data_IF_449470915191
#
_entry.id   IF_449470915191
#
_cell.length_a   1.000
_cell.length_b   1.000
_cell.length_c   1.000
_cell.angle_alpha   90.00
_cell.angle_beta   90.00
_cell.angle_gamma   90.00
#
_symmetry.space_group_name_H-M   'P 1'
#
loop_
_entity.id
_entity.type
_entity.pdbx_description
1 polymer ?
#
# COMPACT_ATOMS: atom_id res chain seq x y z
N UNK A 1 -12.46 -9.03 26.12
CA UNK A 1 -13.06 -7.79 24.56
C UNK A 1 -13.46 -7.20 25.42
N UNK A 2 -14.30 -6.62 26.31
CA UNK A 2 -15.49 -4.95 26.61
C UNK A 2 -13.79 -4.39 26.94
N UNK A 3 -13.00 -4.44 27.59
CA UNK A 3 -12.11 -3.39 28.14
C UNK A 3 -11.33 -2.90 27.24
N UNK A 4 -10.52 -4.00 26.51
CA UNK A 4 -9.71 -3.64 25.29
C UNK A 4 -10.47 -2.33 24.10
N UNK A 5 -11.71 -2.97 23.82
CA UNK A 5 -12.72 -1.61 22.88
C UNK A 5 -12.73 -0.24 23.82
N UNK A 6 -13.70 -0.50 25.21
CA UNK A 6 -13.30 0.71 25.46
C UNK A 6 -11.75 1.24 25.92
N UNK A 7 -10.63 1.00 25.81
CA UNK A 7 -9.07 1.64 25.19
C UNK A 7 -8.82 2.20 24.10
N UNK A 8 -9.55 1.51 23.24
CA UNK A 8 -9.19 1.91 21.82
C UNK A 8 -10.23 3.18 21.67
N UNK A 9 -11.72 3.34 22.16
CA UNK A 9 -12.59 4.32 21.88
C UNK A 9 -12.02 5.34 23.13
N UNK A 10 -11.78 5.34 23.65
CA UNK A 10 -10.26 6.51 24.31
C UNK A 10 -9.38 6.91 23.58
N UNK A 11 -8.64 6.47 23.10
CA UNK A 11 -7.62 6.49 22.01
C UNK A 11 -8.22 7.57 20.87
N UNK A 12 -9.43 7.16 20.18
CA UNK A 12 -10.03 7.16 18.98
C UNK A 12 -10.54 8.57 19.47
N UNK A 13 -10.99 9.43 20.85
CA UNK A 13 -11.93 10.34 20.86
C UNK A 13 -10.39 11.70 21.20
N UNK A 14 -9.00 10.89 21.19
CA UNK A 14 -7.74 11.99 21.51
C UNK A 14 -7.89 12.84 20.26
N UNK A 15 -7.49 14.39 20.03
CA UNK A 15 -6.98 15.17 19.47
C UNK A 15 -6.17 14.54 18.16
N UNK A 16 -5.25 13.88 18.78
CA UNK A 16 -3.96 13.23 17.74
C UNK A 16 -4.58 11.85 17.15
N UNK A 17 -5.58 11.44 17.56
CA UNK A 17 -6.20 10.40 16.32
C UNK A 17 -6.72 11.36 15.50
N UNK A 18 -7.94 12.30 15.67
CA UNK A 18 -8.22 13.49 13.92
C UNK A 18 -6.61 13.98 13.46
N UNK A 19 -5.95 13.91 13.63
CA UNK A 19 -4.78 14.38 13.41
C UNK A 19 -3.93 12.76 12.55
N UNK A 20 -3.95 11.69 13.06
CA UNK A 20 -3.37 10.95 12.49
C UNK A 20 -4.22 10.45 11.40
N UNK A 21 -5.57 10.23 11.78
CA UNK A 21 -6.56 9.94 10.48
C UNK A 21 -6.85 10.84 8.99
N UNK A 22 -6.08 12.30 9.43
CA UNK A 22 -6.01 13.12 8.24
C UNK A 22 -4.48 12.75 7.43
N UNK A 23 -3.36 12.33 8.35
CA UNK A 23 -2.59 11.80 7.76
C UNK A 23 -2.34 10.65 6.87
N UNK A 24 -3.47 9.30 7.41
CA UNK A 24 -3.61 8.78 6.83
C UNK A 24 -4.36 9.17 5.03
N UNK A 25 -5.54 9.73 5.41
CA UNK A 25 -5.90 10.44 3.94
C UNK A 25 -5.28 11.28 3.33
N UNK A 26 -3.91 12.12 3.85
CA UNK A 26 -2.66 12.13 2.65
C UNK A 26 -2.06 11.42 2.15
N UNK A 27 -1.38 10.38 2.82
CA UNK A 27 -0.70 9.51 2.44
C UNK A 27 -1.41 8.49 1.51
N UNK A 28 -2.65 8.30 1.36
CA UNK A 28 -3.40 7.89 0.51
C UNK A 28 -3.17 7.98 -0.87
N UNK A 29 -3.79 9.60 -0.64
CA UNK A 29 -3.63 10.35 -1.85
C UNK A 29 -2.34 10.35 -2.40
N UNK A 30 -1.23 10.51 -1.68
CA UNK A 30 0.07 11.14 -2.45
C UNK A 30 0.64 9.30 -2.48
N UNK A 31 -0.05 8.51 -2.18
CA UNK A 31 0.18 7.06 -2.85
C UNK A 31 -0.43 6.68 -4.16
N UNK A 32 -1.58 6.86 -4.38
CA UNK A 32 -2.34 7.30 -5.13
C UNK A 32 -1.79 7.89 -6.39
N UNK A 33 -1.37 9.09 -6.47
CA UNK A 33 -0.49 10.11 -7.02
C UNK A 33 0.12 9.67 -7.98
N UNK A 34 1.21 8.83 -7.18
CA UNK A 34 2.56 8.29 -7.92
C UNK A 34 2.00 7.17 -8.26
N UNK A 35 1.35 6.59 -8.39
CA UNK A 35 0.38 5.22 -9.49
C UNK A 35 0.40 5.57 -10.83
N UNK A 36 -0.52 6.95 -10.50
CA UNK A 36 -1.16 7.77 -11.71
C UNK A 36 0.04 8.40 -12.66
N UNK A 37 0.74 9.10 -12.00
CA UNK A 37 2.56 9.73 -12.58
C UNK A 37 3.04 8.64 -12.95
N UNK A 38 2.86 7.50 -12.86
CA UNK A 38 3.83 5.82 -13.34
C UNK A 38 2.65 5.67 -14.31
N UNK A 39 1.13 6.23 -14.94
CA UNK A 39 0.37 5.35 -15.58
C UNK A 39 -0.31 4.07 -15.39
N UNK A 40 -0.05 3.75 -14.36
CA UNK A 40 -1.01 2.71 -13.67
C UNK A 40 -2.82 3.54 -13.34
N UNK A 41 -3.33 2.81 -13.77
CA UNK A 41 -5.12 2.72 -13.73
C UNK A 41 -5.64 2.72 -12.07
N UNK A 42 -5.61 3.99 -11.55
CA UNK A 42 -6.33 3.60 -9.90
C UNK A 42 -7.94 3.80 -10.30
N UNK A 43 -8.40 2.59 -9.68
CA UNK A 43 -9.97 2.76 -9.81
C UNK A 43 -10.53 4.35 -9.21
N UNK A 44 -11.58 4.48 -9.98
CA UNK A 44 -11.80 6.20 -9.91
C UNK A 44 -10.63 6.95 -10.09
N UNK A 45 -9.83 7.01 -10.22
CA UNK A 45 -8.69 7.86 -10.44
C UNK A 45 -8.23 9.22 -9.21
N UNK A 46 -8.17 8.07 -8.16
CA UNK A 46 -7.64 8.53 -6.84
C UNK A 46 -8.41 8.32 -5.66
N UNK A 47 -8.34 8.76 -4.39
CA UNK A 47 -9.08 8.39 -3.32
C UNK A 47 -9.35 9.55 -2.36
N UNK A 48 -10.44 9.42 -1.93
CA UNK A 48 -11.00 9.96 -0.87
C UNK A 48 -10.91 8.96 0.62
N UNK A 49 -10.13 8.08 0.71
CA UNK A 49 -10.50 7.27 2.33
C UNK A 49 -9.12 6.86 2.74
N UNK A 50 -8.80 5.54 3.13
CA UNK A 50 -7.40 4.99 3.75
C UNK A 50 -6.96 4.22 2.54
N UNK A 51 -7.54 3.93 1.70
CA UNK A 51 -7.57 2.43 0.42
C UNK A 51 -7.57 3.02 -0.88
N UNK A 52 -6.95 2.21 -1.70
CA UNK A 52 -7.71 2.39 -3.32
C UNK A 52 -6.77 1.03 -3.96
N UNK A 53 -7.72 0.85 -4.81
CA UNK A 53 -7.60 -0.34 -5.94
C UNK A 53 -6.66 0.02 -7.07
N UNK A 54 -5.58 -0.14 -7.30
CA UNK A 54 -4.81 -0.18 -8.60
C UNK A 54 -5.19 -1.45 -9.58
N UNK A 55 -5.64 -1.29 -10.79
CA UNK A 55 -5.92 -1.96 -11.68
C UNK A 55 -4.49 -2.36 -12.18
N UNK A 56 -4.52 -3.77 -12.66
CA UNK A 56 -2.92 -4.14 -13.33
C UNK A 56 -3.43 -4.41 -14.63
N UNK A 57 -4.91 -4.68 -14.97
CA UNK A 57 -5.20 -4.74 -17.05
C UNK A 57 -4.44 -4.17 -17.86
N UNK A 58 -3.89 -3.54 -17.62
CA UNK A 58 -3.64 -2.54 -18.89
C UNK A 58 -1.96 -2.76 -18.90
N UNK A 59 -1.36 -3.43 -17.50
CA UNK A 59 0.22 -4.06 -17.94
C UNK A 59 -0.11 -5.47 -18.26
N UNK A 60 -1.28 -5.86 -18.14
CA UNK A 60 -1.59 -8.04 -18.51
C UNK A 60 -1.01 -8.22 -16.75
N UNK A 61 -0.86 -7.65 -16.00
CA UNK A 61 -0.19 -8.68 -14.49
C UNK A 61 -1.11 -9.21 -13.91
N UNK A 62 -1.11 -10.48 -13.40
CA UNK A 62 -2.05 -10.87 -12.60
C UNK A 62 -2.15 -10.04 -10.52
N UNK A 63 -3.22 -9.70 -10.41
CA UNK A 63 -3.18 -9.74 -8.70
C UNK A 63 -2.15 -10.74 -8.11
N UNK A 64 -2.17 -12.35 -8.80
CA UNK A 64 -1.73 -13.17 -7.52
C UNK A 64 0.18 -13.07 -7.93
N UNK A 65 0.60 -12.63 -9.18
CA UNK A 65 1.86 -12.77 -9.60
C UNK A 65 2.45 -11.21 -9.02
N UNK A 66 1.48 -10.22 -9.15
CA UNK A 66 1.82 -9.27 -8.32
C UNK A 66 1.89 -9.37 -6.62
N UNK A 67 1.33 -9.56 -6.58
CA UNK A 67 1.13 -10.10 -4.66
C UNK A 67 2.55 -10.76 -4.35
N UNK A 68 2.73 -12.10 -5.22
CA UNK A 68 3.65 -12.88 -4.77
C UNK A 68 5.22 -12.13 -5.40
N UNK A 69 5.48 -11.17 -6.30
CA UNK A 69 6.50 -10.37 -6.52
C UNK A 69 6.50 -9.42 -5.37
N UNK A 70 5.73 -8.42 -4.62
CA UNK A 70 5.82 -7.90 -3.70
C UNK A 70 6.52 -8.36 -2.48
N UNK A 71 5.68 -9.57 -2.26
CA UNK A 71 6.18 -10.06 -1.17
C UNK A 71 7.41 -10.73 -1.07
N UNK A 72 8.19 -11.27 -2.05
CA UNK A 72 9.43 -11.40 -2.17
C UNK A 72 10.34 -9.89 -1.87
N UNK A 73 9.64 -8.97 -1.67
CA UNK A 73 10.31 -7.80 -1.39
C UNK A 73 9.85 -7.30 0.25
N UNK A 74 9.26 -8.13 0.49
CA UNK A 74 8.77 -7.62 1.88
C UNK A 74 7.89 -6.95 1.97
N UNK A 75 7.14 -6.31 0.68
CA UNK A 75 5.73 -5.52 0.97
C UNK A 75 4.78 -6.54 0.60
N UNK A 76 3.58 -6.49 1.48
CA UNK A 76 2.58 -7.13 1.69
C UNK A 76 1.14 -6.43 1.07
N UNK A 77 0.54 -7.03 0.06
CA UNK A 77 -0.53 -6.33 -0.14
C UNK A 77 -1.86 -7.08 -0.44
N UNK A 78 -2.90 -6.75 -1.01
CA UNK A 78 -3.97 -7.77 -1.41
C UNK A 78 -4.52 -8.17 -2.14
N UNK A 79 -4.30 -9.13 -2.99
CA UNK A 79 -5.06 -9.23 -4.68
C UNK A 79 -6.50 -8.84 -4.30
N UNK A 80 -6.81 -7.99 -5.52
CA UNK A 80 -8.72 -7.57 -5.46
C UNK A 80 -9.01 -7.62 -6.53
N UNK A 81 -10.41 -7.81 -6.92
CA UNK A 81 -10.74 -7.70 -8.23
C UNK A 81 -11.07 -6.44 -8.62
N UNK A 82 -10.94 -6.30 -9.86
CA UNK A 82 -11.21 -4.61 -10.71
C UNK A 82 -12.37 -5.05 -10.81
N UNK A 83 -13.16 -3.28 -11.11
CA UNK A 83 -14.40 -3.36 -11.84
C UNK A 83 -14.09 -3.93 -13.59
N UNK A 84 -14.89 -4.93 -13.75
CA UNK A 84 -14.68 -5.71 -15.83
C UNK A 84 -13.50 -6.62 -15.23
N UNK A 85 -13.43 -7.40 -13.98
CA UNK A 85 -11.94 -7.67 -14.08
C UNK A 85 -12.00 -9.22 -15.23
N UNK A 86 -10.98 -9.23 -15.87
CA UNK A 86 -10.92 -10.65 -17.09
C UNK A 86 -10.49 -11.61 -16.25
N UNK A 87 -9.69 -11.80 -15.06
CA UNK A 87 -9.67 -12.54 -14.53
C UNK A 87 -10.44 -13.44 -13.62
N UNK A 88 -10.34 -14.44 -13.09
CA UNK A 88 -10.72 -14.93 -11.80
C UNK A 88 -11.04 -14.64 -10.64
N UNK A 89 -11.57 -14.43 -9.45
CA UNK A 89 -11.39 -14.55 -7.98
C UNK A 89 -10.12 -14.97 -7.51
N UNK A 90 -9.53 -15.61 -7.87
CA UNK A 90 -8.64 -16.27 -7.07
C UNK A 90 -7.13 -15.74 -8.12
N UNK A 91 -7.43 -15.40 -9.01
CA UNK A 91 -5.88 -15.03 -9.54
C UNK A 91 -6.50 -12.99 -9.93
N UNK A 92 -7.47 -13.10 -10.10
CA UNK A 92 -7.73 -11.02 -9.73
C UNK A 92 -6.87 -10.33 -11.16
N UNK A 93 -7.45 -9.03 -11.17
CA UNK A 93 -6.15 -8.15 -12.35
C UNK A 93 -6.21 -6.70 -11.51
N UNK A 94 -6.26 -6.94 -9.87
CA UNK A 94 -5.37 -5.63 -8.96
C UNK A 94 -5.53 -6.11 -7.78
N UNK A 95 -4.91 -4.72 -7.20
CA UNK A 95 -4.17 -4.71 -5.74
C UNK A 95 -5.05 -4.01 -5.03
N UNK A 96 -5.14 -4.31 -3.71
CA UNK A 96 -6.19 -3.34 -2.57
C UNK A 96 -5.07 -2.96 -1.67
N UNK A 97 -4.36 -1.65 -1.74
CA UNK A 97 -3.26 -0.75 -1.38
C UNK A 97 -4.11 0.39 -0.32
N UNK A 98 -3.87 0.81 1.13
CA UNK A 98 -4.21 1.17 2.11
C UNK A 98 -2.86 1.41 3.31
N UNK A 99 -2.97 2.90 3.77
CA UNK A 99 -2.38 3.48 4.26
C UNK A 99 -2.24 3.48 5.81
N UNK A 100 -3.36 3.29 6.55
CA UNK A 100 -3.16 2.79 8.11
C UNK A 100 -1.78 2.57 8.80
N UNK A 101 -1.54 1.06 8.63
CA UNK A 101 -0.71 0.85 9.20
C UNK A 101 0.82 1.41 9.08
N UNK A 102 1.09 1.73 8.14
CA UNK A 102 2.22 2.73 7.85
C UNK A 102 2.33 3.91 8.09
N UNK A 103 0.83 4.26 8.38
CA UNK A 103 0.94 5.80 8.60
C UNK A 103 0.94 5.50 10.38
N UNK A 104 0.36 4.36 11.06
CA UNK A 104 0.92 4.00 12.59
C UNK A 104 2.18 3.93 13.11
N UNK A 105 3.32 3.52 11.80
CA UNK A 105 4.32 3.48 11.77
C UNK A 105 5.16 4.95 11.66
N UNK A 106 4.66 5.79 11.93
CA UNK A 106 5.27 7.31 11.18
C UNK A 106 5.50 7.85 9.80
N UNK A 107 5.27 6.83 9.13
CA UNK A 107 4.71 7.10 7.57
C UNK A 107 4.25 8.48 7.08
N UNK A 108 5.17 9.27 6.52
CA UNK A 108 4.51 10.63 5.97
C UNK A 108 3.93 10.37 4.28
N UNK A 109 3.76 11.48 3.70
CA UNK A 109 3.53 11.47 2.34
C UNK A 109 5.03 11.26 1.50
N UNK A 110 6.31 12.07 2.01
CA UNK A 110 7.43 11.20 1.07
C UNK A 110 7.98 9.69 1.25
N UNK A 111 7.73 8.99 2.51
CA UNK A 111 8.01 7.58 2.53
C UNK A 111 6.67 6.15 1.84
N UNK A 112 6.00 7.41 1.92
CA UNK A 112 4.80 6.89 0.85
C UNK A 112 4.51 7.18 -0.23
N UNK A 113 5.25 8.19 -0.44
CA UNK A 113 5.35 8.51 -1.84
C UNK A 113 6.89 7.03 -2.40
N UNK A 114 7.80 6.80 -1.63
CA UNK A 114 9.03 6.08 -1.98
C UNK A 114 8.70 4.42 -2.30
N UNK A 115 7.23 4.38 -0.92
CA UNK A 115 6.73 3.17 -1.14
C UNK A 115 6.03 2.55 -2.15
N UNK A 116 5.36 3.44 -2.95
CA UNK A 116 4.70 3.40 -4.03
C UNK A 116 5.52 2.97 -5.31
N UNK A 117 6.76 3.99 -4.88
CA UNK A 117 8.05 4.05 -6.27
C UNK A 117 7.99 2.24 -6.22
N UNK A 118 8.75 2.00 -5.01
CA UNK A 118 8.87 0.57 -5.05
C UNK A 118 8.07 -0.33 -6.21
N UNK A 119 6.74 -0.08 -5.52
CA UNK A 119 6.19 -1.18 -5.63
C UNK A 119 5.41 -1.07 -7.61
N UNK A 120 5.69 0.09 -7.86
CA UNK A 120 6.29 0.51 -9.20
C UNK A 120 7.08 -0.08 -10.23
N UNK A 121 8.61 0.44 -9.75
CA UNK A 121 9.65 -0.92 -10.08
C UNK A 121 9.39 -2.13 -10.04
N UNK A 122 9.31 -2.72 -8.88
CA UNK A 122 8.57 -4.23 -9.20
C UNK A 122 7.42 -4.12 -10.44
N UNK A 123 6.72 -3.79 -10.24
CA UNK A 123 5.57 -4.00 -10.95
C UNK A 123 6.03 -3.66 -13.23
N UNK A 124 6.65 -2.72 -12.94
CA UNK A 124 7.46 -2.62 -14.38
C UNK A 124 8.50 -3.91 -14.46
N UNK A 125 8.67 -4.47 -13.61
CA UNK A 125 10.36 -5.06 -13.86
C UNK A 125 9.67 -6.74 -13.47
N UNK A 126 8.37 -7.24 -13.81
CA UNK A 126 7.94 -8.09 -13.50
C UNK A 126 9.05 -9.33 -14.08
N UNK A 127 9.44 -10.29 -13.31
CA UNK A 127 10.49 -11.17 -13.46
C UNK A 127 11.87 -11.02 -12.91
N UNK A 128 12.56 -9.79 -13.12
CA UNK A 128 13.72 -9.51 -12.64
C UNK A 128 13.89 -9.39 -11.24
N UNK A 129 14.81 -10.42 -10.63
CA UNK A 129 14.89 -10.70 -8.89
C UNK A 129 16.05 -9.71 -8.79
N UNK A 130 16.90 -8.63 -9.23
CA UNK A 130 17.50 -8.07 -8.90
C UNK A 130 16.59 -6.68 -8.47
N UNK A 131 16.05 -6.06 -9.11
CA UNK A 131 15.05 -5.03 -8.96
C UNK A 131 13.88 -5.48 -7.84
N UNK A 132 13.75 -6.93 -7.45
CA UNK A 132 12.98 -7.45 -6.44
C UNK A 132 14.15 -7.39 -4.87
N UNK A 133 15.25 -7.62 -4.87
CA UNK A 133 16.89 -7.65 -4.12
C UNK A 133 16.65 -6.31 -3.73
N UNK A 134 17.14 -5.21 -4.95
CA UNK A 134 17.45 -4.17 -4.58
C UNK A 134 15.97 -3.06 -3.23
N UNK A 135 14.77 -3.43 -3.82
CA UNK A 135 13.80 -3.11 -3.54
C UNK A 135 13.20 -3.63 -1.71
N UNK A 136 13.67 -4.89 -1.73
CA UNK A 136 14.32 -5.48 -0.67
C UNK A 136 14.91 -5.09 0.93
N UNK A 137 15.94 -4.31 0.02
CA UNK A 137 16.93 -3.86 1.12
C UNK A 137 16.35 -2.55 1.35
N UNK A 138 15.73 -2.02 0.40
CA UNK A 138 15.34 -0.18 0.77
C UNK A 138 14.03 -0.69 1.91
N UNK A 139 13.52 -1.51 1.63
CA UNK A 139 12.48 -2.06 2.57
C UNK A 139 12.71 -2.14 4.02
N UNK A 140 13.27 -2.57 3.94
CA UNK A 140 14.29 -3.32 5.63
C UNK A 140 14.57 -2.14 6.24
N UNK A 141 15.95 -1.25 5.30
CA UNK A 141 16.57 -0.55 5.87
C UNK A 141 14.94 0.99 6.89
N UNK A 142 14.30 1.04 5.53
CA UNK A 142 12.89 2.39 5.86
C UNK A 142 12.10 1.40 7.40
N UNK A 143 11.78 0.03 7.35
CA UNK A 143 11.50 -0.69 8.45
C UNK A 143 12.11 -0.83 9.74
N UNK A 144 13.28 -0.39 9.59
CA UNK A 144 14.48 -0.07 10.70
C UNK A 144 13.92 1.40 11.39
N UNK A 145 14.30 2.22 10.68
CA UNK A 145 13.44 3.72 10.94
C UNK A 145 12.88 3.94 11.76
N UNK A 146 11.12 2.85 11.18
CA UNK A 146 10.39 3.55 12.02
C UNK A 146 9.70 1.64 12.36
N UNK A 147 10.49 1.58 13.36
CA UNK A 147 9.75 0.11 14.24
C UNK A 147 8.41 -0.17 14.63
N UNK A 148 7.89 -1.01 14.83
CA UNK A 148 6.61 -1.36 14.95
C UNK A 148 5.96 -1.17 16.85
N UNK A 149 6.85 -1.48 17.09
CA UNK A 149 7.45 -1.23 18.67
C UNK A 149 8.52 -0.41 18.94
N UNK A 150 8.40 0.93 19.02
CA UNK A 150 9.25 1.44 19.82
C UNK A 150 9.36 0.88 21.72
N UNK A 151 10.67 0.89 21.47
CA UNK A 151 11.77 0.60 23.28
C UNK A 151 11.32 2.20 23.69
#
# INVERSE_FOLDING_TARGET
MIAAKAVCFKEALQPEFKTYQQQVLKNAQSMAQVFLDRGFDVVSGGTQNHLFLLSLIKQDITGKDADAALGRAFITVNKNSVPNDPRSPFVTSGLRIGTPAVTTRGFKEAECRELAGWICDILENMGDESVVDGVREKVKAICAKFPVYGN
#
